data_IF_741015875170
#
_entry.id   IF_741015875170
#
_cell.length_a   1.000
_cell.length_b   1.000
_cell.length_c   1.000
_cell.angle_alpha   90.00
_cell.angle_beta   90.00
_cell.angle_gamma   90.00
#
_symmetry.space_group_name_H-M   'P 1'
#
loop_
_entity.id
_entity.type
_entity.pdbx_description
1 polymer ?
#
# COMPACT_ATOMS: atom_id res chain seq x y z
N UNK A 1 -6.41 -10.03 -9.99
CA UNK A 1 -5.75 -9.78 -8.80
C UNK A 1 -4.22 -9.85 -9.11
N UNK A 2 -3.50 -9.49 -9.65
CA UNK A 2 -2.19 -8.93 -9.89
C UNK A 2 -1.50 -8.02 -10.25
N UNK A 3 -1.99 -7.12 -9.88
CA UNK A 3 -1.41 -5.07 -10.06
C UNK A 3 -0.52 -4.47 -9.26
N UNK A 4 -1.18 -5.21 -7.62
CA UNK A 4 -0.17 -4.31 -6.70
C UNK A 4 0.52 -5.35 -6.12
N UNK A 5 2.39 -5.51 -6.55
CA UNK A 5 3.12 -6.18 -5.23
C UNK A 5 3.05 -6.25 -3.96
N UNK A 6 2.78 -6.64 -3.56
CA UNK A 6 2.30 -6.57 -1.98
C UNK A 6 3.54 -7.16 -1.33
N UNK A 7 4.38 -7.85 -1.75
CA UNK A 7 5.64 -8.38 -1.35
C UNK A 7 6.53 -7.49 -1.17
N UNK A 8 6.84 -6.80 -2.47
CA UNK A 8 8.07 -5.67 -2.51
C UNK A 8 8.23 -4.29 -1.83
N UNK A 9 6.39 -4.26 -1.86
CA UNK A 9 5.51 -3.01 -0.80
C UNK A 9 5.78 -2.98 0.48
N UNK A 10 5.66 -4.58 1.10
CA UNK A 10 6.00 -4.74 2.45
C UNK A 10 7.63 -4.85 3.14
N UNK A 11 8.20 -5.30 1.96
CA UNK A 11 9.93 -5.61 2.11
C UNK A 11 10.28 -4.36 2.45
N UNK A 12 9.79 -3.49 0.90
CA UNK A 12 10.81 -1.88 0.90
C UNK A 12 10.10 -0.83 2.19
N UNK A 13 8.42 -1.24 2.82
CA UNK A 13 7.88 -0.86 4.21
C UNK A 13 8.95 -1.25 5.64
N UNK A 14 9.39 -2.65 5.51
CA UNK A 14 9.74 -2.87 7.08
C UNK A 14 11.47 -2.55 6.48
N UNK A 15 12.02 -2.03 5.42
CA UNK A 15 13.53 -1.37 5.06
C UNK A 15 14.58 -2.24 5.79
N UNK A 16 15.11 -1.88 6.62
CA UNK A 16 16.55 -2.35 7.59
C UNK A 16 15.65 -4.05 8.68
N UNK A 17 14.90 -4.03 9.14
CA UNK A 17 14.24 -4.52 10.07
C UNK A 17 13.98 -5.81 8.94
N UNK A 18 13.58 -6.34 7.86
CA UNK A 18 13.64 -7.15 6.94
C UNK A 18 14.41 -7.94 7.01
N UNK A 19 15.36 -7.75 7.19
CA UNK A 19 16.78 -8.66 7.18
C UNK A 19 17.16 -8.92 8.78
N UNK A 20 16.34 -8.50 9.59
CA UNK A 20 16.80 -8.66 10.89
C UNK A 20 15.39 -10.12 11.35
N UNK A 21 14.45 -10.14 10.34
CA UNK A 21 13.44 -11.16 10.84
C UNK A 21 13.76 -12.44 10.34
N UNK A 22 13.51 -13.51 10.68
CA UNK A 22 13.72 -14.78 10.57
C UNK A 22 12.50 -15.51 9.36
N UNK A 23 13.02 -16.50 8.31
CA UNK A 23 11.95 -16.21 7.43
C UNK A 23 10.71 -16.44 7.74
N UNK A 24 10.57 -17.57 8.76
CA UNK A 24 9.03 -17.51 9.81
C UNK A 24 8.24 -16.35 9.79
N UNK A 25 9.15 -15.27 10.78
CA UNK A 25 8.64 -14.00 10.60
C UNK A 25 8.53 -12.89 9.21
N UNK A 26 9.02 -13.12 8.53
CA UNK A 26 9.20 -12.96 6.97
C UNK A 26 7.12 -13.21 6.23
N UNK A 27 7.56 -14.30 6.63
CA UNK A 27 5.80 -15.41 6.04
C UNK A 27 5.19 -14.66 6.71
N UNK A 28 5.02 -14.88 8.26
CA UNK A 28 4.06 -14.31 8.73
C UNK A 28 3.86 -13.18 8.50
N UNK A 29 4.46 -12.19 8.41
CA UNK A 29 4.51 -10.50 7.81
C UNK A 29 3.61 -10.35 6.64
N UNK A 30 4.19 -11.07 5.74
CA UNK A 30 3.89 -10.67 4.13
C UNK A 30 2.01 -11.65 4.22
N UNK A 31 2.21 -12.21 4.60
CA UNK A 31 0.87 -13.28 5.10
C UNK A 31 -0.33 -12.30 5.28
N UNK A 32 0.07 -11.68 6.59
CA UNK A 32 -0.78 -10.48 7.44
C UNK A 32 -1.15 -9.38 6.09
N UNK A 33 -0.44 -8.67 5.63
CA UNK A 33 0.04 -7.52 5.03
C UNK A 33 -1.14 -8.39 3.90
N UNK A 34 -1.00 -9.46 2.91
CA UNK A 34 -1.44 -9.48 2.13
C UNK A 34 -3.36 -9.78 2.42
N UNK A 35 -3.56 -10.45 3.51
CA UNK A 35 -4.56 -10.24 3.87
C UNK A 35 -5.39 -9.04 4.18
N UNK A 36 -4.74 -8.18 5.01
CA UNK A 36 -5.19 -6.88 5.32
C UNK A 36 -5.55 -6.07 3.86
N UNK A 37 -4.53 -5.84 3.41
CA UNK A 37 -4.72 -5.31 1.87
C UNK A 37 -5.96 -5.91 0.98
N UNK A 38 -5.92 -7.32 1.03
CA UNK A 38 -7.36 -7.98 0.14
C UNK A 38 -8.66 -7.59 1.21
N UNK A 39 -8.44 -7.62 2.31
CA UNK A 39 -9.80 -7.09 2.93
C UNK A 39 -10.47 -5.90 3.08
N UNK A 40 -9.36 -4.70 2.67
CA UNK A 40 -9.61 -3.80 2.71
C UNK A 40 -9.97 -3.16 1.58
N UNK A 41 -9.73 -4.27 0.28
CA UNK A 41 -9.93 -3.93 -0.93
C UNK A 41 -11.36 -3.91 -1.48
N UNK A 42 -11.51 -5.23 -0.84
CA UNK A 42 -13.06 -5.85 -0.83
C UNK A 42 -14.26 -5.17 -0.22
N UNK A 43 -13.64 -4.30 0.63
CA UNK A 43 -14.27 -3.66 1.63
C UNK A 43 -14.32 -1.87 0.83
N UNK A 44 -13.55 -1.38 0.11
CA UNK A 44 -13.34 -0.01 -0.57
C UNK A 44 -14.62 -0.57 -2.16
N UNK A 45 -14.56 -1.94 -2.78
CA UNK A 45 -15.04 -1.98 -3.52
C UNK A 45 -16.82 -2.12 -2.96
N UNK A 46 -17.39 -2.79 -2.08
CA UNK A 46 -18.18 -2.65 -1.56
C UNK A 46 -19.06 -1.31 -1.37
N UNK A 47 -18.32 -0.33 -0.43
CA UNK A 47 -18.62 1.17 -0.26
C UNK A 47 -18.81 1.86 -1.58
N UNK A 48 -20.65 2.22 -1.80
CA UNK A 48 -21.06 2.46 -2.83
C UNK A 48 -20.77 3.65 -2.77
N UNK A 49 -19.17 4.45 -3.48
CA UNK A 49 -18.68 5.55 -3.30
C UNK A 49 -19.14 6.07 -5.34
N UNK A 50 -19.74 7.21 -4.93
CA UNK A 50 -20.32 7.81 -6.63
C UNK A 50 -18.69 8.61 -6.62
N UNK A 51 -17.81 7.65 -7.86
CA UNK A 51 -16.26 8.10 -7.87
C UNK A 51 -16.38 7.76 -9.50
N UNK A 52 -15.22 8.70 -9.98
CA UNK A 52 -14.79 8.25 -11.41
C UNK A 52 -14.07 8.71 -11.24
N UNK A 53 -12.54 7.91 -11.70
CA UNK A 53 -11.09 7.82 -12.52
C UNK A 53 -11.08 8.49 -13.58
N UNK A 54 -10.02 9.20 -13.33
CA UNK A 54 -9.46 9.76 -14.85
C UNK A 54 -7.83 9.66 -14.93
N UNK A 55 -7.57 8.86 -16.16
CA UNK A 55 -6.10 8.91 -16.12
C UNK A 55 -5.71 10.03 -16.56
N UNK A 56 -4.64 10.88 -15.97
CA UNK A 56 -3.28 11.76 -16.78
C UNK A 56 -2.54 12.56 -16.59
N UNK A 57 -1.80 11.16 -16.51
CA UNK A 57 -0.81 10.33 -17.52
C UNK A 57 0.35 9.77 -17.05
N UNK A 58 1.05 9.28 -17.58
CA UNK A 58 2.79 8.64 -17.49
C UNK A 58 3.77 9.30 -17.29
N UNK A 59 4.77 9.30 -16.45
CA UNK A 59 6.44 9.66 -16.13
C UNK A 59 6.57 8.34 -16.04
N UNK A 60 8.64 9.09 -16.46
CA UNK A 60 9.33 7.79 -15.30
C UNK A 60 10.29 8.99 -13.90
N UNK A 61 10.13 8.39 -12.97
CA UNK A 61 10.66 9.07 -11.44
C UNK A 61 12.15 9.22 -11.93
N UNK A 62 12.49 9.96 -10.90
CA UNK A 62 14.30 9.77 -10.55
C UNK A 62 14.74 7.98 -10.18
N UNK A 63 14.17 8.22 -9.92
CA UNK A 63 14.72 6.31 -9.78
C UNK A 63 14.40 5.15 -10.60
N UNK A 64 13.67 5.83 -11.95
CA UNK A 64 13.73 4.73 -13.21
C UNK A 64 12.29 4.41 -12.82
N UNK A 65 11.51 4.65 -12.18
CA UNK A 65 10.33 3.71 -12.23
C UNK A 65 9.42 4.31 -13.40
N UNK A 66 8.34 3.78 -13.62
CA UNK A 66 7.40 4.07 -14.61
C UNK A 66 6.44 4.47 -13.65
N UNK A 67 5.81 6.00 -13.45
CA UNK A 67 4.40 6.10 -12.65
C UNK A 67 3.41 6.53 -13.72
N UNK A 68 2.15 6.11 -13.17
CA UNK A 68 0.87 6.16 -13.76
C UNK A 68 0.34 7.05 -12.80
N UNK A 69 -0.45 8.63 -13.32
CA UNK A 69 -1.06 8.88 -12.41
C UNK A 69 -2.04 8.90 -12.95
N UNK A 70 -3.18 9.07 -11.63
CA UNK A 70 -4.35 9.24 -12.21
C UNK A 70 -5.41 10.28 -11.29
N UNK A 71 -6.40 10.46 -11.48
CA UNK A 71 -7.23 11.30 -10.51
C UNK A 71 -8.53 10.74 -9.78
N UNK A 72 -8.90 10.58 -9.07
CA UNK A 72 -10.13 10.05 -8.09
C UNK A 72 -10.93 11.92 -8.17
N UNK A 73 -12.25 11.31 -8.29
CA UNK A 73 -13.12 12.66 -8.58
C UNK A 73 -14.21 11.99 -7.57
N UNK A 74 -14.55 12.23 -6.49
CA UNK A 74 -15.56 11.60 -5.82
C UNK A 74 -16.36 12.69 -5.06
N UNK A 75 -17.78 12.57 -4.33
CA UNK A 75 -17.93 14.02 -3.56
C UNK A 75 -18.36 13.16 -2.32
N UNK A 76 -18.28 13.82 -0.96
CA UNK A 76 -18.24 13.86 0.40
C UNK A 76 -19.28 15.17 0.60
N UNK A 77 -20.40 14.66 1.37
CA UNK A 77 -21.32 15.84 1.94
C UNK A 77 -21.36 16.72 1.22
N UNK A 78 -21.76 16.63 -0.23
CA UNK A 78 -21.93 17.58 -1.71
C UNK A 78 -20.73 18.48 -2.10
N UNK A 79 -19.03 18.08 -1.47
CA UNK A 79 -18.21 18.62 -1.91
C UNK A 79 -17.53 17.78 -3.00
N UNK A 80 -17.16 18.24 -4.38
CA UNK A 80 -16.46 17.66 -5.06
C UNK A 80 -14.63 17.68 -3.96
N UNK A 81 -14.22 16.14 -4.03
CA UNK A 81 -13.45 16.21 -3.57
C UNK A 81 -12.06 15.49 -4.85
N UNK A 82 -10.96 15.87 -5.27
CA UNK A 82 -10.09 15.52 -6.30
C UNK A 82 -9.34 15.20 -5.36
N UNK A 83 -8.28 13.48 -5.75
CA UNK A 83 -7.26 12.85 -4.80
C UNK A 83 -6.40 12.36 -6.15
N UNK A 84 -5.16 12.83 -6.06
CA UNK A 84 -4.42 12.55 -7.22
C UNK A 84 -4.14 11.15 -6.55
N UNK A 85 -3.75 9.98 -7.60
CA UNK A 85 -2.95 8.93 -7.06
C UNK A 85 -2.25 8.63 -8.47
N UNK A 86 -0.84 8.22 -7.39
CA UNK A 86 0.28 7.91 -8.27
C UNK A 86 0.61 6.35 -8.44
N UNK A 87 0.51 5.87 -9.30
CA UNK A 87 0.89 3.90 -9.06
C UNK A 87 2.60 4.42 -9.63
N UNK A 88 3.45 3.65 -8.74
CA UNK A 88 5.11 3.80 -8.96
C UNK A 88 5.03 2.33 -9.10
N UNK A 89 5.22 1.92 -10.78
CA UNK A 89 5.32 0.58 -11.53
C UNK A 89 6.27 0.01 -11.30
N UNK A 90 7.23 -1.28 -11.41
CA UNK A 90 7.97 -1.91 -11.84
C UNK A 90 7.44 -3.19 -12.70
N UNK A 91 8.86 -3.07 -13.45
CA UNK A 91 8.61 -4.59 -14.83
C UNK A 91 8.76 -5.71 -14.29
N UNK A 92 7.89 -6.58 -13.71
CA UNK A 92 8.14 -7.84 -13.74
C UNK A 92 7.68 -9.01 -15.39
N UNK A 93 9.07 -8.98 -15.84
CA UNK A 93 8.84 -9.55 -17.25
C UNK A 93 8.33 -8.96 -17.69
N UNK A 94 7.10 -9.16 -19.01
CA UNK A 94 6.39 -8.57 -19.85
C UNK A 94 5.61 -7.79 -18.72
N UNK A 95 4.93 -7.53 -17.41
CA UNK A 95 4.30 -7.31 -16.95
C UNK A 95 4.65 -6.20 -16.02
N UNK A 96 3.51 -5.13 -15.33
CA UNK A 96 3.86 -4.34 -14.66
C UNK A 96 3.49 -4.12 -13.39
N UNK A 97 3.84 -4.02 -12.31
CA UNK A 97 3.50 -3.87 -11.42
C UNK A 97 3.46 -2.94 -10.52
N UNK A 98 2.62 -2.64 -10.05
CA UNK A 98 2.60 -1.46 -8.62
C UNK A 98 2.90 -2.16 -7.76
N UNK A 99 4.38 -1.52 -7.06
CA UNK A 99 4.89 -1.63 -5.71
C UNK A 99 4.11 -0.30 -4.52
N UNK A 100 3.94 0.90 -5.15
CA UNK A 100 4.01 1.54 -4.20
C UNK A 100 2.70 2.60 -5.01
N UNK A 101 1.96 3.26 -4.22
CA UNK A 101 0.24 3.82 -4.45
C UNK A 101 1.19 5.26 -3.72
N UNK A 102 0.63 6.18 -4.37
CA UNK A 102 1.56 7.73 -3.42
C UNK A 102 -0.34 8.32 -3.51
N UNK A 103 -0.82 9.16 -2.34
CA UNK A 103 -2.28 9.42 -2.68
C UNK A 103 -1.93 10.98 -1.75
N UNK A 104 -2.46 12.20 -3.18
CA UNK A 104 -1.71 13.36 -2.87
C UNK A 104 -0.48 13.56 -2.27
N UNK A 105 0.58 13.13 -2.87
CA UNK A 105 1.74 13.02 -2.49
C UNK A 105 3.06 11.83 -1.55
N UNK A 106 1.59 11.58 -0.98
CA UNK A 106 1.88 10.46 0.29
C UNK A 106 2.34 9.16 0.11
N UNK A 107 3.23 8.56 -0.33
CA UNK A 107 3.73 7.37 0.00
C UNK A 107 2.75 6.34 0.39
N UNK A 108 2.32 5.30 0.42
CA UNK A 108 2.07 4.40 0.97
C UNK A 108 3.38 3.78 1.52
N UNK A 109 4.23 3.35 0.99
CA UNK A 109 5.50 2.62 1.38
C UNK A 109 5.92 3.23 2.56
N UNK A 110 5.91 4.38 2.44
CA UNK A 110 6.99 5.27 3.34
C UNK A 110 6.24 5.92 5.07
N UNK A 111 4.68 5.87 4.68
CA UNK A 111 4.00 5.60 5.59
C UNK A 111 3.74 4.85 6.56
N UNK A 112 3.88 3.01 5.37
CA UNK A 112 3.85 2.01 6.08
C UNK A 112 4.91 1.52 7.02
N UNK A 113 6.34 2.02 6.28
CA UNK A 113 7.76 2.20 7.03
C UNK A 113 7.59 3.29 8.50
N UNK A 114 7.30 4.26 8.31
CA UNK A 114 7.19 4.86 9.50
C UNK A 114 6.52 4.24 10.68
N UNK A 115 5.26 3.56 10.14
CA UNK A 115 4.55 3.58 11.27
C UNK A 115 5.05 1.97 11.86
N UNK A 116 5.48 1.16 10.90
CA UNK A 116 5.71 -0.36 11.43
C UNK A 116 7.54 0.22 12.23
N UNK A 117 8.14 0.80 12.03
CA UNK A 117 9.74 1.14 12.86
C UNK A 117 9.01 1.61 14.30
N UNK A 118 7.72 2.34 14.27
CA UNK A 118 7.23 3.16 15.73
C UNK A 118 6.60 1.85 16.58
N UNK A 119 6.29 0.37 15.62
CA UNK A 119 5.44 -0.05 16.65
C UNK A 119 6.54 -0.81 16.84
N UNK A 120 7.80 -1.17 16.41
CA UNK A 120 8.75 -2.43 16.41
C UNK A 120 9.14 -1.88 17.53
N UNK A 121 9.64 -0.93 17.29
CA UNK A 121 10.84 -0.36 18.54
C UNK A 121 9.87 -0.22 19.81
N UNK A 122 8.59 -0.05 19.87
CA UNK A 122 7.56 -0.17 21.18
C UNK A 122 7.85 -1.14 21.63
N UNK A 123 6.91 -2.14 21.05
CA UNK A 123 6.54 -3.69 21.00
C UNK A 123 7.08 -4.53 20.48
N UNK A 124 7.89 -4.47 19.79
CA UNK A 124 8.84 -5.70 18.61
C UNK A 124 8.08 -5.95 17.77
N UNK A 125 8.45 -7.26 16.81
CA UNK A 125 7.89 -7.78 15.76
C UNK A 125 6.41 -8.17 16.30
N UNK A 126 6.47 -8.58 17.11
CA UNK A 126 5.40 -9.56 17.82
C UNK A 126 3.98 -8.46 17.79
N UNK A 127 4.58 -7.18 18.62
CA UNK A 127 3.75 -6.08 18.47
C UNK A 127 3.10 -5.31 17.56
N UNK A 128 4.09 -5.49 16.43
CA UNK A 128 3.08 -5.44 14.98
C UNK A 128 1.99 -6.21 13.98
N UNK A 129 2.80 -7.80 14.47
CA UNK A 129 1.33 -8.48 13.84
C UNK A 129 0.34 -8.29 15.04
N UNK A 130 0.45 -8.31 16.02
CA UNK A 130 -0.97 -8.18 17.15
C UNK A 130 -1.89 -7.26 16.31
N UNK A 131 -0.81 -5.92 15.71
CA UNK A 131 -1.82 -4.83 15.76
C UNK A 131 -2.14 -4.64 14.25
N UNK A 132 -1.67 -5.65 13.22
CA UNK A 132 -2.04 -5.60 11.64
C UNK A 132 -3.41 -7.02 12.11
N UNK A 133 -2.96 -8.16 12.75
CA UNK A 133 -4.69 -8.93 12.79
C UNK A 133 -5.56 -7.63 13.99
N UNK A 134 -5.21 -7.51 14.72
CA UNK A 134 -6.28 -6.47 15.43
C UNK A 134 -6.81 -5.72 14.20
N UNK A 135 -6.27 -5.25 13.49
CA UNK A 135 -7.28 -4.15 12.36
C UNK A 135 -7.14 -4.84 11.08
N UNK A 136 -7.25 -6.37 10.94
CA UNK A 136 -7.96 -7.45 10.25
C UNK A 136 -9.66 -7.31 11.15
N UNK A 137 -9.50 -7.88 11.94
CA UNK A 137 -10.71 -7.31 12.99
C UNK A 137 -11.40 -6.67 13.87
N UNK A 138 -10.88 -5.65 13.62
CA UNK A 138 -11.39 -4.39 14.39
C UNK A 138 -12.86 -3.64 13.15
N UNK A 139 -13.85 -4.48 13.34
CA UNK A 139 -14.93 -4.09 12.73
C UNK A 139 -15.59 -2.97 13.04
#
# INVERSE_FOLDING_TARGET
RDFLDIDELGKRAMSDQWSKLTPAQQTEFLTTLRSLIEDNYIRGLRANLAYTVDYTGESVDKDGNTVVTTQINTKRKNRTMKIQVDYVLQKDGNKYKAWDVKTDGVALVENCRAQFNKIIEKEGFAGLIAKMKKKQTAT
#
